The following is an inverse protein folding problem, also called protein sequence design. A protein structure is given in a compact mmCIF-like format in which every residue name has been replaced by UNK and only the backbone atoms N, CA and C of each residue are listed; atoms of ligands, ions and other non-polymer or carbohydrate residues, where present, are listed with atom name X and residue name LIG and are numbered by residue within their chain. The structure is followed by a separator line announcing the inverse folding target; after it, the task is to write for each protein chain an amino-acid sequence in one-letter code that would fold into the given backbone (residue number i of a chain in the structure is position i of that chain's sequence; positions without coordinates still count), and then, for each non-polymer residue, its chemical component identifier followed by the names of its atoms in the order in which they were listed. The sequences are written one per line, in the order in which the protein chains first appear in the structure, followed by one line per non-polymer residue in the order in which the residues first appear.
data_IF_832480676769
#
_entry.id   IF_832480676769
#
_cell.length_a   1.000
_cell.length_b   1.000
_cell.length_c   1.000
_cell.angle_alpha   90.00
_cell.angle_beta   90.00
_cell.angle_gamma   90.00
#
_symmetry.space_group_name_H-M   'P 1'
#
loop_
_entity.id
_entity.type
_entity.pdbx_description
1 polymer ?
#
# COMPACT_ATOMS: atom_id res chain seq x y z
N UNK A 1 -3.91 13.90 11.61
CA UNK A 1 -4.42 12.50 11.46
C UNK A 1 -3.48 12.39 10.09
N UNK A 2 -2.33 12.29 9.92
CA UNK A 2 -1.46 11.86 8.38
C UNK A 2 -2.86 10.87 7.58
N UNK A 3 -2.55 11.31 6.21
CA UNK A 3 -3.08 10.48 5.13
C UNK A 3 -2.32 9.03 4.97
N UNK A 4 -2.86 7.74 4.62
CA UNK A 4 -2.12 6.60 4.49
C UNK A 4 -0.92 6.98 3.11
N UNK A 5 -1.15 7.80 2.13
CA UNK A 5 -0.66 7.82 0.86
C UNK A 5 0.72 8.40 1.32
N UNK A 6 0.34 9.40 2.27
CA UNK A 6 1.76 10.33 2.98
C UNK A 6 2.77 9.60 3.77
N UNK A 7 2.46 8.83 4.56
CA UNK A 7 3.09 7.37 5.18
C UNK A 7 3.55 6.80 4.46
N UNK A 8 2.69 6.20 3.38
CA UNK A 8 3.92 5.38 2.55
C UNK A 8 4.73 6.30 1.53
N UNK A 9 4.55 7.43 1.36
CA UNK A 9 5.48 8.31 0.47
C UNK A 9 6.78 8.43 1.58
N UNK A 10 6.68 8.37 3.07
CA UNK A 10 7.43 8.78 3.72
C UNK A 10 8.71 7.38 4.36
N UNK A 11 8.07 6.37 3.42
CA UNK A 11 8.78 4.61 3.49
C UNK A 11 9.71 5.01 2.76
N UNK A 12 10.99 5.34 3.45
CA UNK A 12 12.43 4.82 3.04
C UNK A 12 13.00 3.35 2.77
N UNK A 13 12.78 2.41 1.65
CA UNK A 13 13.13 1.18 1.11
C UNK A 13 14.36 0.99 0.67
N UNK A 14 14.84 -0.41 0.51
CA UNK A 14 16.00 -0.60 -0.33
C UNK A 14 15.16 -0.81 -1.59
N UNK A 15 15.86 -0.26 -2.57
CA UNK A 15 15.32 0.04 -4.30
C UNK A 15 15.16 -1.60 -4.36
N UNK A 16 15.66 -2.66 -4.14
CA UNK A 16 15.08 -3.73 -4.66
C UNK A 16 13.81 -4.37 -4.05
N UNK A 17 13.88 -4.12 -2.98
CA UNK A 17 12.78 -4.62 -1.87
C UNK A 17 11.35 -3.75 -2.96
N UNK A 18 11.46 -2.57 -3.06
CA UNK A 18 10.41 -1.70 -3.76
C UNK A 18 10.15 -2.19 -5.32
N UNK A 19 11.14 -2.30 -5.60
CA UNK A 19 11.06 -3.13 -7.46
C UNK A 19 10.56 -4.01 -7.22
N UNK A 20 10.76 -5.26 -6.21
CA UNK A 20 9.96 -6.44 -6.17
C UNK A 20 8.62 -6.28 -6.39
N UNK A 21 8.51 -5.19 -5.07
CA UNK A 21 6.54 -5.08 -4.62
C UNK A 21 6.17 -4.32 -5.73
N UNK A 22 6.57 -3.69 -6.78
CA UNK A 22 5.78 -3.08 -7.83
C UNK A 22 5.61 -4.09 -8.79
N UNK A 23 6.45 -5.17 -9.20
CA UNK A 23 6.48 -5.91 -9.67
C UNK A 23 4.68 -6.78 -9.33
N UNK A 24 4.86 -7.47 -8.07
CA UNK A 24 3.89 -8.14 -7.25
C UNK A 24 2.82 -7.55 -7.54
N UNK A 25 2.55 -5.97 -6.98
CA UNK A 25 1.46 -5.03 -6.97
C UNK A 25 0.71 -5.04 -8.11
N UNK A 26 1.21 -5.11 -9.35
CA UNK A 26 0.45 -5.63 -10.77
C UNK A 26 -0.33 -6.84 -10.64
N UNK A 27 -0.36 -7.77 -10.44
CA UNK A 27 -1.08 -9.38 -9.89
C UNK A 27 -1.69 -8.95 -8.59
N UNK A 28 -1.84 -7.92 -7.96
CA UNK A 28 -2.46 -7.54 -6.77
C UNK A 28 -4.07 -7.69 -6.69
N UNK A 29 -4.71 -9.07 -5.83
CA UNK A 29 -5.89 -9.17 -5.67
C UNK A 29 -6.57 -9.22 -4.37
N UNK A 30 -6.79 -7.89 -3.98
CA UNK A 30 -7.56 -8.22 -2.44
C UNK A 30 -8.00 -9.38 -1.60
N UNK A 31 -9.18 -9.82 -2.57
CA UNK A 31 -9.55 -11.20 -2.37
C UNK A 31 -8.44 -12.04 -1.71
N UNK A 32 -7.56 -12.45 -2.60
CA UNK A 32 -6.62 -13.43 -2.41
C UNK A 32 -5.33 -13.35 -1.82
N UNK A 33 -5.21 -11.60 -1.50
CA UNK A 33 -3.86 -11.13 -1.14
C UNK A 33 -4.41 -11.41 0.63
N UNK A 34 -5.31 -10.21 1.12
CA UNK A 34 -5.53 -9.91 2.41
C UNK A 34 -5.89 -11.06 3.57
N UNK A 35 -7.06 -12.28 2.94
CA UNK A 35 -7.06 -13.16 3.78
C UNK A 35 -5.90 -13.97 4.72
N UNK A 36 -4.83 -13.82 4.08
CA UNK A 36 -3.55 -14.59 4.33
C UNK A 36 -2.59 -13.86 5.20
N UNK A 37 -2.82 -12.41 5.35
CA UNK A 37 -3.12 -11.74 6.95
C UNK A 37 -3.63 -11.29 7.68
N UNK A 38 -4.84 -11.16 7.61
CA UNK A 38 -5.94 -10.54 8.47
C UNK A 38 -6.46 -12.04 9.06
N UNK A 39 -6.60 -13.37 8.42
CA UNK A 39 -7.41 -14.70 8.84
C UNK A 39 -8.84 -14.04 8.93
N UNK A 40 -9.51 -13.41 8.54
CA UNK A 40 -10.69 -12.58 8.07
C UNK A 40 -11.77 -13.33 7.28
N UNK A 41 -12.70 -13.60 7.81
CA UNK A 41 -14.01 -13.87 6.42
C UNK A 41 -14.27 -12.81 6.11
N UNK A 42 -14.03 -11.23 6.33
CA UNK A 42 -14.64 -10.29 6.14
C UNK A 42 -14.05 -8.75 5.59
N UNK A 43 -13.57 -8.79 3.95
CA UNK A 43 -12.51 -7.99 3.77
C UNK A 43 -12.44 -6.02 4.61
N UNK A 44 -10.96 -6.34 5.30
CA UNK A 44 -11.31 -4.38 5.49
C UNK A 44 -11.66 -3.28 4.84
N UNK A 45 -12.21 -2.33 4.74
CA UNK A 45 -12.20 -0.94 3.87
C UNK A 45 -10.51 -0.78 3.52
N UNK A 46 -10.37 -0.10 2.20
CA UNK A 46 -8.52 0.40 1.94
C UNK A 46 -7.85 0.84 3.11
N UNK A 47 -8.87 1.72 3.70
CA UNK A 47 -8.01 2.58 4.55
C UNK A 47 -7.91 1.90 5.83
N UNK A 48 -8.63 0.91 6.49
CA UNK A 48 -8.43 0.21 7.36
C UNK A 48 -7.22 -1.36 7.04
N UNK A 49 -7.42 -1.36 5.94
CA UNK A 49 -6.22 -2.31 5.18
C UNK A 49 -4.91 -2.01 5.17
N UNK A 50 -4.87 -0.71 4.75
CA UNK A 50 -3.49 0.21 4.34
C UNK A 50 -3.14 0.24 5.89
N UNK A 51 -3.72 0.75 6.76
CA UNK A 51 -3.27 0.83 8.31
C UNK A 51 -2.59 -0.28 8.88
N UNK A 52 -3.37 -1.54 8.56
CA UNK A 52 -3.09 -2.81 9.40
C UNK A 52 -1.14 -3.24 8.59
N UNK A 53 -1.13 -2.78 7.33
CA UNK A 53 -0.42 -3.45 6.51
C UNK A 53 0.96 -2.36 6.63
N UNK A 54 0.85 -1.30 6.68
CA UNK A 54 1.59 -0.34 7.40
C UNK A 54 2.37 -0.73 8.77
N UNK A 55 1.60 -1.33 9.76
CA UNK A 55 1.77 -2.01 11.05
C UNK A 55 3.12 -3.33 10.99
N UNK A 56 2.56 -4.14 9.90
CA UNK A 56 3.11 -5.57 9.55
C UNK A 56 4.51 -5.30 8.67
N UNK A 57 4.35 -3.84 7.73
CA UNK A 57 5.59 -3.75 7.49
C UNK A 57 6.69 -2.93 8.04
N UNK A 58 6.49 -2.11 9.35
CA UNK A 58 6.94 -1.81 10.32
C UNK A 58 8.06 -2.75 10.89
N UNK A 59 7.05 -3.54 11.19
CA UNK A 59 7.07 -4.97 12.05
C UNK A 59 8.72 -5.89 11.36
N UNK A 60 8.03 -6.10 10.29
CA UNK A 60 9.58 -6.77 8.98
C UNK A 60 10.25 -5.66 8.71
N UNK A 61 10.71 -4.77 8.55
CA UNK A 61 11.53 -3.77 8.57
C UNK A 61 12.34 -3.47 10.25
N UNK A 62 11.86 -3.37 11.31
CA UNK A 62 12.55 -4.11 12.70
C UNK A 62 13.60 -4.97 12.70
N UNK A 63 13.07 -6.42 12.03
CA UNK A 63 13.52 -7.41 12.10
C UNK A 63 14.13 -7.56 10.76
N UNK A 64 14.26 -7.10 9.42
CA UNK A 64 15.23 -7.07 8.66
C UNK A 64 17.14 -6.15 9.04
N UNK A 65 16.47 -5.12 10.14
CA UNK A 65 17.32 -3.88 10.48
C UNK A 65 18.16 -5.01 11.69
N UNK A 66 17.68 -5.69 12.77
CA UNK A 66 18.00 -6.27 13.39
C UNK A 66 18.48 -7.34 13.22
N UNK A 67 18.60 -8.16 11.78
CA UNK A 67 19.26 -9.46 11.31
C UNK A 67 18.12 -10.69 11.84
N UNK A 68 16.92 -10.30 12.71
CA UNK A 68 16.41 -11.65 13.26
C UNK A 68 16.36 -12.79 12.32
N UNK A 69 16.37 -13.84 13.04
CA UNK A 69 16.26 -15.12 12.01
C UNK A 69 14.78 -15.60 11.65
N UNK A 70 14.10 -14.87 12.09
CA UNK A 70 12.47 -14.60 11.74
C UNK A 70 11.95 -14.20 10.97
N UNK A 71 13.09 -13.10 9.94
CA UNK A 71 12.64 -11.99 8.87
C UNK A 71 12.82 -13.03 8.21
N UNK A 72 11.46 -12.27 6.67
CA UNK A 72 11.05 -13.44 5.70
C UNK A 72 11.23 -12.21 4.30
N UNK A 73 12.28 -12.25 3.79
CA UNK A 73 11.88 -11.44 2.36
C UNK A 73 10.84 -11.46 1.56
N UNK A 74 10.19 -12.54 1.41
CA UNK A 74 9.06 -12.99 0.63
C UNK A 74 8.10 -12.21 1.05
N UNK A 75 7.90 -12.54 2.47
CA UNK A 75 6.71 -11.75 3.20
C UNK A 75 6.69 -10.49 3.52
N UNK A 76 7.61 -9.69 3.03
CA UNK A 76 8.19 -8.71 3.06
C UNK A 76 7.49 -7.75 2.04
N UNK A 77 8.08 -8.61 0.97
CA UNK A 77 7.69 -8.09 -0.82
C UNK A 77 6.14 -8.35 -0.69
N UNK A 78 5.67 -9.32 0.04
CA UNK A 78 4.18 -9.56 -0.26
C UNK A 78 3.29 -8.57 0.50
N UNK A 79 3.70 -7.93 1.38
CA UNK A 79 3.16 -6.71 2.06
C UNK A 79 3.55 -5.81 1.50
N UNK A 80 4.81 -5.54 0.81
CA UNK A 80 5.01 -4.07 0.16
C UNK A 80 3.75 -4.11 -0.98
N UNK A 81 3.60 -5.32 -2.12
CA UNK A 81 3.35 -5.45 -3.03
C UNK A 81 1.23 -5.11 -2.78
N UNK A 82 0.85 -5.54 -1.36
CA UNK A 82 -0.24 -5.66 -1.34
C UNK A 82 -0.37 -3.96 -0.69
N UNK A 83 0.47 -2.84 -0.43
CA UNK A 83 0.62 -1.74 0.31
C UNK A 83 0.29 -0.98 -0.87
N UNK A 84 1.12 -1.04 -1.97
CA UNK A 84 1.23 -0.32 -3.46
C UNK A 84 -0.21 -0.86 -3.52
N UNK A 85 -0.59 -1.67 -3.95
CA UNK A 85 -2.16 -2.44 -4.54
C UNK A 85 -2.90 -1.69 -3.48
N UNK A 86 -3.09 -1.67 -2.44
CA UNK A 86 -4.09 -0.70 -1.49
C UNK A 86 -3.99 0.58 -1.82
N UNK A 87 -2.88 1.45 -2.14
CA UNK A 87 -2.23 2.60 -2.33
C UNK A 87 -3.43 3.46 -3.98
N UNK A 88 -2.95 2.61 -4.84
CA UNK A 88 -3.67 2.71 -5.53
C UNK A 88 -5.32 2.39 -6.56
N UNK A 89 -5.95 1.57 -5.01
CA UNK A 89 -7.63 1.46 -5.13
C UNK A 89 -7.83 2.78 -4.38
N UNK A 90 -7.06 3.29 -3.01
CA UNK A 90 -7.03 4.68 -1.96
C UNK A 90 -6.97 5.68 -3.15
N UNK A 91 -5.99 5.94 -4.47
CA UNK A 91 -5.75 6.96 -5.02
C UNK A 91 -7.29 7.07 -6.17
N UNK A 92 -7.62 5.79 -6.59
CA UNK A 92 -9.25 5.43 -7.70
C UNK A 92 -10.20 6.16 -6.98
N UNK A 93 -10.40 5.88 -5.69
CA UNK A 93 -11.07 6.24 -5.42
C UNK A 93 -11.73 7.45 -4.84
N UNK A 94 -10.30 7.94 -4.69
CA UNK A 94 -10.45 9.86 -4.32
C UNK A 94 -10.59 10.47 -6.00
N UNK A 95 -10.48 10.24 -7.12
CA UNK A 95 -10.33 10.48 -8.20
C UNK A 95 -11.72 10.58 -8.82
N UNK A 96 -12.47 9.62 -8.07
CA UNK A 96 -13.77 9.70 -8.21
C UNK A 96 -14.87 10.23 -8.00
N UNK A 97 -14.02 10.76 -6.49
CA UNK A 97 -15.07 11.73 -5.42
C UNK A 97 -14.79 13.18 -6.20
N UNK A 98 -13.45 13.39 -7.23
CA UNK A 98 -13.46 15.13 -7.19
C UNK A 98 -14.91 15.45 -8.51
N UNK A 99 -15.46 16.20 -8.32
CA UNK A 99 -16.56 16.50 -9.26
C UNK A 99 -15.61 16.61 -10.77
N UNK A 100 -16.26 16.55 -12.04
CA UNK A 100 -15.63 16.83 -13.20
C UNK A 100 -16.01 17.97 -13.33
N UNK A 101 -16.28 18.76 -12.57
CA UNK A 101 -16.42 20.53 -13.23
C UNK A 101 -15.32 21.59 -13.30
N UNK A 102 -14.16 21.46 -12.96
CA UNK A 102 -13.70 22.60 -12.98
C UNK A 102 -12.28 22.42 -14.05
N UNK A 103 -12.97 22.63 -15.30
CA UNK A 103 -11.75 22.86 -17.04
C UNK A 103 -12.20 24.16 -16.44
N UNK A 104 -11.51 25.06 -15.80
CA UNK A 104 -10.90 26.29 -15.78
C UNK A 104 -11.11 26.48 -17.43
N UNK A 105 -11.59 27.24 -18.34
CA UNK A 105 -11.41 27.71 -19.59
C UNK A 105 -10.82 29.01 -19.57
N UNK A 106 -9.57 28.97 -19.62
CA UNK A 106 -9.16 30.05 -19.90
C UNK A 106 -8.67 30.51 -21.44
N UNK A 107 -9.28 31.03 -21.87
CA UNK A 107 -8.93 31.17 -23.37
C UNK A 107 -9.52 33.03 -23.54
N UNK A 108 -8.66 33.40 -24.71
CA UNK A 108 -8.27 34.82 -24.18
C UNK A 108 -8.96 35.75 -24.54
N UNK A 109 -8.61 37.11 -24.24
CA UNK A 109 -9.02 38.09 -24.43
C UNK A 109 -8.09 39.38 -25.70
#
# INVERSE_FOLDING_TARGET
MQDALTRLSDLRRPRLLMTAARIGADGYRRESVLPRYFGLATLPRSAAAMMALLEIEAELDHRRRSGDAGYSVIRHVDVMSAILGEARILRSAQTTERPAGEVLTGGPA
#
